data_IF_804920196427
#
_entry.id   IF_804920196427
#
_cell.length_a   1.000
_cell.length_b   1.000
_cell.length_c   1.000
_cell.angle_alpha   90.00
_cell.angle_beta   90.00
_cell.angle_gamma   90.00
#
_symmetry.space_group_name_H-M   'P 1'
#
loop_
_entity.id
_entity.type
_entity.pdbx_description
1 polymer ?
#
# COMPACT_ATOMS: atom_id res chain seq x y z
N UNK A 1 48.51 42.41 20.75
CA UNK A 1 48.11 41.18 20.63
C UNK A 1 46.43 41.15 20.44
N UNK A 2 45.62 41.76 19.63
CA UNK A 2 44.28 41.34 19.66
C UNK A 2 43.74 40.46 19.50
N UNK A 3 43.18 39.26 19.91
CA UNK A 3 42.35 38.52 19.81
C UNK A 3 41.17 38.80 19.30
N UNK A 4 41.01 38.67 17.67
CA UNK A 4 40.09 38.95 16.87
C UNK A 4 39.46 37.42 17.17
N UNK A 5 38.51 37.28 17.71
CA UNK A 5 37.27 36.06 17.73
C UNK A 5 37.45 35.36 16.12
N UNK A 6 37.86 33.88 16.33
CA UNK A 6 36.92 33.14 14.90
C UNK A 6 35.25 33.26 14.91
N UNK A 7 34.65 33.89 15.04
CA UNK A 7 33.34 33.99 15.75
C UNK A 7 32.16 34.25 14.02
N UNK A 8 33.18 34.27 12.61
CA UNK A 8 32.66 34.73 11.69
C UNK A 8 33.07 33.18 10.48
N UNK A 9 33.09 32.15 10.85
CA UNK A 9 33.13 30.86 10.20
C UNK A 9 31.35 30.21 10.15
N UNK A 10 30.83 30.56 11.26
CA UNK A 10 29.54 30.11 11.03
C UNK A 10 28.53 30.12 10.52
N UNK A 11 28.42 31.26 9.96
CA UNK A 11 27.80 31.93 9.33
C UNK A 11 27.09 31.62 8.10
N UNK A 12 27.98 30.77 7.18
CA UNK A 12 27.68 30.51 5.50
C UNK A 12 27.63 29.52 5.18
N UNK A 13 27.19 28.81 6.07
CA UNK A 13 27.33 27.22 5.59
C UNK A 13 25.93 26.77 5.33
N UNK A 14 24.81 27.63 5.08
CA UNK A 14 23.26 27.14 4.80
C UNK A 14 23.33 26.76 3.75
N UNK A 15 24.08 26.79 2.49
CA UNK A 15 23.94 26.25 1.16
C UNK A 15 24.99 24.90 0.73
N UNK A 16 26.55 24.75 1.36
CA UNK A 16 27.26 23.83 1.10
C UNK A 16 26.73 22.72 1.31
N UNK A 17 27.17 21.07 0.73
CA UNK A 17 27.07 19.81 1.40
C UNK A 17 27.80 19.76 2.68
N UNK A 18 28.81 20.17 3.08
CA UNK A 18 29.59 20.26 4.34
C UNK A 18 28.59 20.51 5.45
N UNK A 19 27.63 21.72 5.27
CA UNK A 19 26.02 22.09 6.08
C UNK A 19 25.09 21.26 6.30
N UNK A 20 24.98 20.41 5.01
CA UNK A 20 24.13 19.33 4.94
C UNK A 20 24.21 17.85 6.40
N UNK A 21 25.63 17.80 6.03
CA UNK A 21 26.34 16.57 6.88
C UNK A 21 25.99 17.77 8.21
N UNK A 22 26.51 18.26 8.84
CA UNK A 22 26.70 19.64 10.20
C UNK A 22 25.60 19.58 10.42
N UNK A 23 23.93 19.41 9.29
CA UNK A 23 22.71 19.53 10.21
C UNK A 23 22.16 18.17 10.54
N UNK A 24 22.70 17.21 9.85
CA UNK A 24 22.54 15.45 10.21
C UNK A 24 23.04 15.35 11.46
N UNK A 25 24.62 15.78 11.53
CA UNK A 25 24.62 15.73 13.12
C UNK A 25 24.37 16.12 14.12
N UNK A 26 23.71 17.84 13.99
CA UNK A 26 22.76 18.45 15.21
C UNK A 26 22.08 17.93 15.33
N UNK A 27 20.65 17.62 14.05
CA UNK A 27 19.65 17.41 13.97
C UNK A 27 19.08 16.05 13.72
N UNK A 28 19.91 15.43 13.71
CA UNK A 28 19.76 13.51 13.91
C UNK A 28 18.43 13.14 14.41
N UNK A 29 17.53 13.59 15.61
CA UNK A 29 16.42 13.35 16.27
C UNK A 29 15.04 13.75 16.07
N UNK A 30 15.31 15.39 14.76
CA UNK A 30 14.40 15.79 14.31
C UNK A 30 14.28 15.16 13.25
N UNK A 31 15.05 15.10 12.16
CA UNK A 31 14.92 13.81 10.91
C UNK A 31 14.48 12.43 11.58
N UNK A 32 14.69 11.82 12.34
CA UNK A 32 14.08 10.51 13.41
C UNK A 32 12.91 10.68 13.87
N UNK A 33 12.46 11.86 14.25
CA UNK A 33 10.99 11.80 14.28
C UNK A 33 10.42 12.21 13.16
N UNK A 34 10.67 13.24 12.20
CA UNK A 34 9.91 13.29 10.89
C UNK A 34 9.96 11.77 9.93
N UNK A 35 10.81 11.00 9.88
CA UNK A 35 10.75 9.90 9.54
C UNK A 35 10.09 9.02 9.99
N UNK A 36 9.38 8.84 11.29
CA UNK A 36 9.05 7.99 11.79
C UNK A 36 6.90 8.74 12.01
N UNK A 37 6.98 10.04 11.75
CA UNK A 37 5.72 10.63 11.20
C UNK A 37 5.33 9.83 9.91
N UNK A 38 6.32 9.90 8.93
CA UNK A 38 6.17 9.61 7.42
C UNK A 38 5.53 8.37 7.47
N UNK A 39 6.43 7.47 8.13
CA UNK A 39 5.83 6.26 8.22
C UNK A 39 4.71 5.92 8.35
N UNK A 40 4.28 6.68 9.55
CA UNK A 40 3.07 6.16 10.14
C UNK A 40 1.76 6.93 9.02
N UNK A 41 2.06 8.01 8.88
CA UNK A 41 1.24 8.55 7.87
C UNK A 41 1.13 7.26 6.11
N UNK A 42 2.29 7.04 5.30
CA UNK A 42 2.33 6.28 4.74
C UNK A 42 1.23 4.87 5.13
N UNK A 43 1.73 4.18 6.13
CA UNK A 43 0.84 3.24 6.83
C UNK A 43 -0.58 3.22 7.26
N UNK A 44 -1.24 4.65 7.43
CA UNK A 44 -2.32 5.31 7.66
C UNK A 44 -2.96 5.25 5.91
N UNK A 45 -2.38 5.65 5.07
CA UNK A 45 -3.01 5.85 3.87
C UNK A 45 -2.98 4.36 3.25
N UNK A 46 -2.08 3.76 3.23
CA UNK A 46 -2.14 2.51 3.07
C UNK A 46 -3.64 1.37 3.63
N UNK A 47 -3.83 1.79 4.85
CA UNK A 47 -4.37 1.03 5.78
C UNK A 47 -6.25 1.85 5.19
N UNK A 48 -6.34 2.89 4.78
CA UNK A 48 -7.52 3.79 3.73
C UNK A 48 -7.67 2.89 2.57
N UNK A 49 -6.78 2.88 1.86
CA UNK A 49 -6.71 2.40 0.79
C UNK A 49 -7.15 0.78 0.53
N UNK A 50 -6.44 0.19 1.56
CA UNK A 50 -7.10 -1.38 1.97
C UNK A 50 -8.56 -1.58 1.74
N UNK A 51 -8.93 -0.88 2.70
CA UNK A 51 -10.71 -0.53 3.24
C UNK A 51 -11.35 -0.42 2.11
N UNK A 52 -11.18 0.96 1.46
CA UNK A 52 -11.85 1.79 0.46
C UNK A 52 -11.89 0.36 -0.66
N UNK A 53 -10.60 -0.45 -1.45
CA UNK A 53 -10.80 -1.56 -1.88
C UNK A 53 -11.16 -2.51 -1.51
N UNK A 54 -11.85 -2.88 -0.71
CA UNK A 54 -12.10 -4.18 -0.12
C UNK A 54 -13.26 -3.65 -0.20
N UNK A 55 -14.26 -2.50 0.13
CA UNK A 55 -15.37 -2.20 0.28
C UNK A 55 -16.03 -2.16 -1.43
N UNK A 56 -15.41 -1.58 -1.95
CA UNK A 56 -15.48 -1.47 -3.97
C UNK A 56 -15.76 -2.93 -4.35
N UNK A 57 -14.52 -3.89 -3.74
CA UNK A 57 -14.51 -4.80 -4.19
C UNK A 57 -15.81 -6.32 -3.93
N UNK A 58 -15.86 -5.59 -2.52
CA UNK A 58 -17.61 -6.74 -2.12
C UNK A 58 -18.53 -6.11 -2.58
N UNK A 59 -18.92 -5.02 -3.74
CA UNK A 59 -20.36 -4.82 -4.50
C UNK A 59 -20.15 -6.44 -5.40
N UNK A 60 -21.61 -6.85 -5.78
CA UNK A 60 -22.38 -8.00 -6.52
C UNK A 60 -21.68 -7.60 -8.17
N UNK A 61 -20.72 -6.75 -8.26
CA UNK A 61 -20.69 -6.38 -9.94
C UNK A 61 -19.29 -6.64 -10.22
N UNK A 62 -18.46 -8.05 -9.73
CA UNK A 62 -17.45 -8.93 -10.28
C UNK A 62 -16.21 -8.06 -10.25
N UNK A 63 -15.97 -6.62 -9.75
CA UNK A 63 -14.79 -5.63 -9.61
C UNK A 63 -13.61 -6.34 -9.29
N UNK A 64 -12.56 -5.87 -10.39
CA UNK A 64 -11.50 -6.32 -9.48
C UNK A 64 -10.23 -5.22 -9.11
N UNK A 65 -9.48 -5.23 -8.65
CA UNK A 65 -8.21 -3.96 -8.33
C UNK A 65 -7.71 -3.62 -9.41
N UNK A 66 -7.55 -2.08 -9.56
CA UNK A 66 -6.80 -1.74 -11.06
C UNK A 66 -5.25 -2.06 -10.45
N UNK A 67 -4.96 -2.33 -11.94
CA UNK A 67 -3.01 -2.71 -11.64
C UNK A 67 -2.24 -2.27 -11.19
N UNK A 68 -2.44 -0.57 -11.03
CA UNK A 68 -1.73 0.76 -10.40
C UNK A 68 -2.08 0.72 -8.78
N UNK A 69 -3.45 0.16 -8.30
CA UNK A 69 -3.31 0.13 -6.71
C UNK A 69 -2.90 -1.12 -6.04
N UNK A 70 -2.54 -1.97 -6.98
CA UNK A 70 -2.36 -3.54 -6.66
C UNK A 70 -0.59 -3.74 -6.27
N UNK A 71 -0.13 -2.92 -7.35
CA UNK A 71 1.18 -2.34 -7.46
C UNK A 71 1.92 -1.13 -6.70
N UNK A 72 1.35 -0.47 -6.12
CA UNK A 72 1.60 0.47 -5.21
C UNK A 72 1.17 -0.01 -3.89
N UNK A 73 0.32 -0.64 -3.48
CA UNK A 73 -0.07 -1.01 -2.03
C UNK A 73 1.28 -1.91 -1.87
N UNK A 74 1.70 -3.22 -3.06
CA UNK A 74 2.72 -3.86 -2.69
C UNK A 74 3.82 -3.40 -2.61
N UNK A 75 4.50 -2.05 -2.83
CA UNK A 75 6.05 -1.01 -2.71
C UNK A 75 5.44 -0.76 -1.89
N UNK A 76 4.41 -0.05 -1.10
CA UNK A 76 4.50 0.33 0.36
C UNK A 76 4.82 -0.59 1.38
N UNK A 77 4.17 -1.83 1.14
CA UNK A 77 4.12 -2.57 2.01
C UNK A 77 5.82 -3.38 2.59
N UNK A 78 6.27 -3.11 1.45
CA UNK A 78 7.81 -3.21 1.57
C UNK A 78 8.60 -2.16 1.58
N UNK A 79 8.35 -0.65 1.33
CA UNK A 79 8.98 0.38 1.82
C UNK A 79 8.83 0.40 3.44
N UNK A 80 7.37 -0.22 3.82
CA UNK A 80 7.37 0.09 5.56
C UNK A 80 8.25 -0.62 6.01
N UNK A 81 8.01 -2.00 5.81
CA UNK A 81 9.21 -2.93 6.17
C UNK A 81 10.69 -2.80 6.51
N UNK A 82 11.01 -2.10 5.10
CA UNK A 82 12.72 -1.25 5.54
C UNK A 82 12.58 -0.26 5.92
N UNK A 83 11.58 0.84 6.40
CA UNK A 83 11.35 1.42 7.02
C UNK A 83 11.35 1.30 8.33
N UNK A 84 11.04 0.02 9.00
CA UNK A 84 10.85 -0.73 10.36
C UNK A 84 12.61 -1.15 10.73
N UNK A 85 13.24 -1.14 9.45
CA UNK A 85 14.65 -1.67 9.44
C UNK A 85 15.74 -0.65 9.92
N UNK A 86 15.01 0.52 9.21
CA UNK A 86 16.08 1.40 8.96
C UNK A 86 16.23 1.96 10.65
N UNK A 87 14.41 2.09 11.64
CA UNK A 87 14.13 2.41 12.93
C UNK A 87 14.96 1.71 13.75
N UNK A 88 15.17 0.41 13.60
CA UNK A 88 16.09 -0.39 14.22
C UNK A 88 17.38 -0.07 14.13
N UNK A 89 18.03 0.16 12.95
CA UNK A 89 18.99 0.17 12.93
C UNK A 89 19.16 1.62 13.90
N UNK A 90 18.80 2.81 13.38
CA UNK A 90 18.78 4.35 14.08
C UNK A 90 18.48 3.82 15.94
N UNK A 91 17.54 3.41 16.48
CA UNK A 91 17.62 3.31 17.79
C UNK A 91 18.64 2.03 18.41
N UNK A 92 19.22 1.15 17.51
CA UNK A 92 20.19 0.66 18.28
C UNK A 92 21.56 1.20 18.13
N UNK A 93 22.20 1.91 17.23
CA UNK A 93 22.78 2.52 17.28
C UNK A 93 23.87 2.17 16.47
N UNK A 94 23.49 1.31 15.26
CA UNK A 94 24.02 -0.02 14.49
C UNK A 94 24.79 1.00 13.34
N UNK A 95 25.17 2.04 13.15
CA UNK A 95 25.74 3.00 12.37
C UNK A 95 27.07 3.65 13.03
N UNK A 96 27.90 3.83 12.02
CA UNK A 96 29.39 4.34 12.53
C UNK A 96 29.30 5.48 12.66
N UNK A 97 28.48 6.57 12.14
CA UNK A 97 28.14 8.18 12.50
C UNK A 97 26.86 8.21 12.55
N UNK A 98 26.63 9.67 13.16
CA UNK A 98 25.32 10.03 13.47
C UNK A 98 24.97 10.44 12.03
N UNK A 99 25.75 11.26 11.19
CA UNK A 99 25.31 12.10 10.07
C UNK A 99 25.27 11.06 8.86
N UNK A 100 25.41 10.07 8.89
CA UNK A 100 25.22 8.34 7.99
C UNK A 100 23.80 8.40 8.25
N UNK A 101 23.04 8.42 9.64
CA UNK A 101 22.37 7.96 9.88
C UNK A 101 21.34 9.03 9.71
N UNK A 102 21.40 9.89 9.56
CA UNK A 102 20.73 11.45 8.92
C UNK A 102 20.65 11.79 8.13
N UNK A 103 21.50 11.25 7.11
CA UNK A 103 21.47 10.84 6.03
C UNK A 103 20.28 9.95 4.93
N UNK A 104 20.47 8.61 5.80
CA UNK A 104 19.90 7.65 5.55
C UNK A 104 18.31 7.84 5.89
N UNK A 105 18.10 8.66 6.65
CA UNK A 105 16.84 9.02 7.21
C UNK A 105 15.84 9.83 6.42
N UNK A 106 16.85 11.02 5.84
CA UNK A 106 16.41 11.91 5.33
C UNK A 106 15.92 11.42 4.02
N UNK A 107 16.84 10.66 3.50
CA UNK A 107 16.87 10.02 1.58
C UNK A 107 15.68 8.96 1.65
N UNK A 108 15.25 8.10 2.68
CA UNK A 108 14.19 7.23 2.66
C UNK A 108 12.92 7.73 3.03
N UNK A 109 12.83 8.63 3.98
CA UNK A 109 11.85 9.83 4.48
C UNK A 109 11.25 10.56 2.97
N UNK A 110 12.41 11.35 2.12
CA UNK A 110 12.01 11.76 0.83
C UNK A 110 11.23 10.18 -0.22
N UNK A 111 11.94 9.08 -0.10
CA UNK A 111 11.03 7.55 -0.94
C UNK A 111 9.45 7.45 -0.69
N UNK A 112 9.39 7.99 1.23
CA UNK A 112 8.53 7.61 1.48
C UNK A 112 6.98 8.62 1.45
N UNK A 113 7.46 10.12 0.73
CA UNK A 113 6.99 11.05 0.79
C UNK A 113 6.19 10.53 -0.73
N UNK A 114 7.51 10.26 -1.85
CA UNK A 114 7.05 10.05 -3.04
C UNK A 114 5.98 9.35 -3.27
N UNK A 115 5.64 8.07 -2.30
CA UNK A 115 4.61 6.90 -2.49
C UNK A 115 3.18 7.32 -1.87
N UNK A 116 3.51 8.70 -0.82
CA UNK A 116 2.22 9.39 -0.70
C UNK A 116 1.98 10.41 -1.50
N UNK A 117 2.32 11.12 -2.20
CA UNK A 117 2.13 11.93 -3.60
C UNK A 117 2.05 11.11 -4.58
N UNK A 118 2.19 10.31 -5.03
CA UNK A 118 1.61 9.31 -5.93
C UNK A 118 0.39 8.36 -5.62
N UNK A 119 0.21 8.18 -4.30
CA UNK A 119 -1.18 7.45 -4.01
C UNK A 119 -2.29 7.48 -4.47
N UNK A 120 -3.02 6.32 -4.66
CA UNK A 120 -4.18 5.97 -5.49
C UNK A 120 -5.13 7.32 -5.02
N UNK A 121 -5.59 8.11 -6.00
CA UNK A 121 -6.91 8.83 -5.81
C UNK A 121 -8.60 8.08 -5.30
N UNK A 122 -8.61 8.36 -3.91
CA UNK A 122 -9.85 7.55 -3.35
C UNK A 122 -10.93 7.97 -3.95
N UNK A 123 -11.16 9.44 -4.64
CA UNK A 123 -12.26 9.39 -5.55
C UNK A 123 -12.48 9.22 -6.88
N UNK A 124 -11.28 8.90 -7.34
CA UNK A 124 -11.50 7.61 -9.22
C UNK A 124 -12.01 6.28 -8.85
N UNK A 125 -11.95 5.55 -7.64
CA UNK A 125 -12.36 4.26 -7.79
C UNK A 125 -11.19 3.67 -7.80
N UNK A 126 -11.24 2.19 -6.65
CA UNK A 126 -9.87 1.63 -6.77
C UNK A 126 -9.78 0.61 -7.35
N UNK A 127 -10.84 0.16 -7.18
CA UNK A 127 -11.58 -1.15 -8.60
C UNK A 127 -12.00 -0.60 -9.93
N UNK A 128 -11.83 -2.10 -10.94
CA UNK A 128 -12.93 -1.80 -12.16
C UNK A 128 -13.36 -2.78 -12.11
N UNK A 129 -14.43 -2.86 -13.46
CA UNK A 129 -15.04 -3.76 -13.76
C UNK A 129 -14.52 -4.98 -14.32
N UNK A 130 -14.62 -6.14 -13.56
CA UNK A 130 -13.83 -7.21 -14.25
C UNK A 130 -14.41 -8.00 -15.60
N UNK A 131 -13.39 -9.00 -15.79
CA UNK A 131 -13.85 -9.73 -17.25
C UNK A 131 -15.49 -9.78 -16.91
N UNK A 132 -16.45 -9.45 -17.82
CA UNK A 132 -17.77 -9.93 -17.99
C UNK A 132 -18.49 -11.35 -17.45
N UNK A 133 -18.55 -11.30 -16.16
CA UNK A 133 -19.18 -12.96 -15.70
C UNK A 133 -20.40 -12.90 -16.40
N UNK A 134 -20.66 -12.53 -17.25
CA UNK A 134 -22.27 -12.72 -17.73
C UNK A 134 -23.27 -12.15 -17.19
N UNK A 135 -24.38 -11.87 -17.57
CA UNK A 135 -25.49 -11.54 -17.03
C UNK A 135 -25.50 -12.29 -15.97
N UNK A 136 -25.47 -11.08 -14.81
CA UNK A 136 -26.58 -12.21 -13.03
C UNK A 136 -27.79 -12.57 -13.78
N UNK A 137 -28.32 -13.87 -14.04
CA UNK A 137 -29.75 -14.07 -13.79
C UNK A 137 -29.97 -14.19 -12.83
N UNK A 138 -31.59 -13.17 -12.00
CA UNK A 138 -31.95 -13.50 -10.80
C UNK A 138 -32.56 -14.97 -10.75
N UNK A 139 -31.59 -15.37 -9.79
CA UNK A 139 -32.78 -16.79 -9.19
C UNK A 139 -33.80 -16.91 -8.67
N UNK A 140 -34.48 -17.62 -9.02
CA UNK A 140 -35.95 -17.68 -7.94
C UNK A 140 -35.48 -18.86 -7.01
N UNK A 141 -35.94 -18.19 -5.49
CA UNK A 141 -36.00 -19.69 -4.60
C UNK A 141 -36.78 -21.00 -5.25
N UNK A 142 -35.98 -22.14 -5.37
CA UNK A 142 -35.43 -23.56 -5.72
C UNK A 142 -36.83 -24.19 -5.09
N UNK A 143 -37.90 -24.54 -5.30
CA UNK A 143 -38.76 -25.39 -3.85
C UNK A 143 -38.90 -26.05 -5.00
N UNK A 144 -38.70 -27.52 -4.06
CA UNK A 144 -38.96 -28.94 -4.37
C UNK A 144 -37.89 -29.96 -5.10
N UNK A 145 -36.67 -28.87 -5.75
CA UNK A 145 -35.81 -29.49 -6.64
C UNK A 145 -34.58 -29.63 -5.69
N UNK A 146 -34.84 -30.13 -4.48
CA UNK A 146 -33.32 -29.51 -3.85
C UNK A 146 -32.61 -30.97 -4.08
N UNK A 147 -32.54 -32.17 -4.56
CA UNK A 147 -31.90 -33.12 -4.54
C UNK A 147 -31.11 -33.05 -6.09
N UNK A 148 -31.88 -32.94 -7.42
CA UNK A 148 -30.99 -32.43 -8.39
C UNK A 148 -30.08 -31.07 -8.15
N UNK A 149 -30.81 -30.18 -7.57
CA UNK A 149 -29.23 -29.33 -7.29
C UNK A 149 -28.10 -29.93 -6.79
N UNK A 150 -28.39 -30.45 -5.38
CA UNK A 150 -27.50 -31.01 -4.93
C UNK A 150 -26.66 -31.82 -5.88
N UNK A 151 -27.15 -32.68 -6.65
CA UNK A 151 -26.33 -33.32 -7.82
C UNK A 151 -25.62 -32.56 -9.16
N UNK A 152 -26.07 -31.54 -9.29
CA UNK A 152 -25.65 -30.47 -10.29
C UNK A 152 -24.10 -30.17 -9.15
N UNK A 153 -24.30 -29.48 -8.12
CA UNK A 153 -23.61 -28.69 -7.24
C UNK A 153 -22.23 -30.05 -7.42
N UNK A 154 -22.38 -31.40 -7.18
CA UNK A 154 -21.15 -31.81 -6.71
C UNK A 154 -20.82 -32.64 -8.59
N UNK A 155 -21.75 -32.25 -9.41
CA UNK A 155 -20.42 -32.03 -10.55
C UNK A 155 -19.63 -31.14 -11.03
N UNK A 156 -20.38 -29.90 -10.27
CA UNK A 156 -19.56 -28.52 -10.23
C UNK A 156 -17.94 -28.67 -9.39
N UNK A 157 -18.17 -29.16 -8.29
CA UNK A 157 -16.98 -29.15 -7.54
C UNK A 157 -15.70 -30.51 -8.05
N UNK A 158 -16.27 -31.04 -9.67
CA UNK A 158 -15.51 -32.19 -9.48
C UNK A 158 -14.75 -31.32 -10.66
N UNK A 159 -13.38 -32.07 -11.06
CA UNK A 159 -12.33 -30.90 -11.80
C UNK A 159 -12.63 -31.46 -13.36
N UNK A 160 -12.96 -33.20 -13.25
CA UNK A 160 -12.79 -33.61 -14.56
C UNK A 160 -14.30 -33.28 -15.69
N UNK A 161 -15.37 -32.66 -14.90
CA UNK A 161 -16.74 -32.63 -15.64
C UNK A 161 -16.43 -31.08 -16.09
N UNK A 162 -16.30 -31.17 -17.79
CA UNK A 162 -16.44 -29.86 -18.29
C UNK A 162 -17.92 -29.35 -18.65
N UNK A 163 -18.78 -30.33 -18.95
CA UNK A 163 -19.86 -29.97 -19.37
C UNK A 163 -21.10 -30.69 -18.56
N UNK A 164 -22.07 -30.08 -18.36
CA UNK A 164 -23.60 -30.28 -17.51
C UNK A 164 -24.52 -29.80 -18.46
N UNK A 165 -25.12 -31.21 -19.33
CA UNK A 165 -26.55 -30.62 -19.87
C UNK A 165 -27.56 -31.42 -19.23
N UNK A 166 -28.55 -30.49 -18.87
CA UNK A 166 -30.15 -30.02 -18.30
C UNK A 166 -30.87 -29.99 -19.30
N UNK A 167 -32.16 -30.91 -18.61
CA UNK A 167 -33.19 -31.51 -19.51
C UNK A 167 -34.56 -31.04 -18.78
N UNK A 168 -35.56 -30.35 -19.61
CA UNK A 168 -36.39 -30.10 -18.46
C UNK A 168 -37.69 -29.77 -19.78
N UNK A 169 -39.21 -30.14 -18.71
CA UNK A 169 -40.28 -29.17 -19.45
C UNK A 169 -40.15 -27.77 -19.39
N UNK A 170 -40.21 -27.11 -20.63
CA UNK A 170 -40.64 -25.84 -20.83
C UNK A 170 -41.43 -25.34 -20.07
N UNK A 171 -41.45 -24.22 -18.99
CA UNK A 171 -41.75 -23.86 -18.35
C UNK A 171 -42.68 -22.73 -18.99
N UNK A 172 -44.47 -22.66 -19.41
CA UNK A 172 -45.14 -21.78 -19.80
C UNK A 172 -45.46 -20.78 -18.81
N UNK A 173 -45.06 -19.32 -18.87
CA UNK A 173 -45.95 -18.41 -18.15
C UNK A 173 -47.21 -18.17 -18.54
#
# INVERSE_FOLDING_TARGET
>A
MEYVQPVLGIANCLGTPACKYLQYLRKLNDYVRNFKRMRDELNCKMEDIELQLKAELLRPLGKIPKKGVENWLKAVKEMIKEAQVVENKVSNGRYLCRACNGKLVDEKTGEMKEFLDNAPNASEGLAMDGPSAGLLLPTSELVGEEAVRNEIWACLMQEEVSKIGVRGMGIKN
#
